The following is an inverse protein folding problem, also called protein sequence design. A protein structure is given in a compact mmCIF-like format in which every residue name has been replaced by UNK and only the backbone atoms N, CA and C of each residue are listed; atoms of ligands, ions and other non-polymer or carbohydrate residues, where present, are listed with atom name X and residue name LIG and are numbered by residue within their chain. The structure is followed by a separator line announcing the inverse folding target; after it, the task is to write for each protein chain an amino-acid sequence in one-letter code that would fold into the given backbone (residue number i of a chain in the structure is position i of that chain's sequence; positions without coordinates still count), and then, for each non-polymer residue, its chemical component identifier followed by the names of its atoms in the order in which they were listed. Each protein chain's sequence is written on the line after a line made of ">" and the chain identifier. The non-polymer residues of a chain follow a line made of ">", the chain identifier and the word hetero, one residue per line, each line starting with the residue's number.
data_IF_343416149557
#
_entry.id   IF_343416149557
#
_cell.length_a   1.000
_cell.length_b   1.000
_cell.length_c   1.000
_cell.angle_alpha   90.00
_cell.angle_beta   90.00
_cell.angle_gamma   90.00
#
_symmetry.space_group_name_H-M   'P 1'
#
loop_
_entity.id
_entity.type
_entity.pdbx_description
1 polymer ?
#
# COMPACT_ATOMS: atom_id res chain seq x y z
N UNK A 1 -28.70 -7.13 -3.45
CA UNK A 1 -28.77 -6.71 -1.59
C UNK A 1 -30.19 -5.70 -1.76
N UNK A 2 -31.01 -5.29 -3.02
CA UNK A 2 -32.50 -5.32 -2.29
C UNK A 2 -33.18 -5.90 -2.73
N UNK A 3 -33.33 -6.67 -2.95
CA UNK A 3 -33.93 -7.89 -2.72
C UNK A 3 -34.66 -8.57 -1.17
N UNK A 4 -33.65 -9.22 -0.40
CA UNK A 4 -33.88 -9.44 1.04
C UNK A 4 -34.88 -8.42 1.73
N UNK A 5 -34.02 -7.17 1.62
CA UNK A 5 -34.75 -6.16 1.98
C UNK A 5 -36.53 -5.63 1.78
N UNK A 6 -36.54 -5.92 0.54
CA UNK A 6 -38.00 -6.23 0.11
C UNK A 6 -38.93 -6.89 0.60
N UNK A 7 -38.29 -8.05 0.83
CA UNK A 7 -38.92 -9.62 1.05
C UNK A 7 -39.66 -9.25 2.18
N UNK A 8 -38.36 -8.68 3.50
CA UNK A 8 -38.76 -7.98 4.50
C UNK A 8 -39.50 -7.39 4.89
N UNK A 9 -39.61 -5.96 4.20
CA UNK A 9 -40.69 -5.13 4.10
C UNK A 9 -42.30 -5.50 3.83
N UNK A 10 -41.96 -6.21 3.00
CA UNK A 10 -43.39 -6.97 2.74
C UNK A 10 -44.26 -8.27 3.27
N UNK A 11 -43.21 -8.76 4.18
CA UNK A 11 -43.58 -9.23 5.46
C UNK A 11 -44.16 -8.28 6.34
N UNK A 12 -42.88 -7.55 6.72
CA UNK A 12 -43.51 -6.33 7.89
C UNK A 12 -44.71 -5.63 7.54
N UNK A 13 -45.22 -5.92 6.08
CA UNK A 13 -46.77 -5.18 5.83
C UNK A 13 -47.44 -6.08 5.74
N UNK A 14 -47.51 -7.58 5.78
CA UNK A 14 -47.91 -8.45 5.86
C UNK A 14 -48.12 -8.77 7.38
N UNK A 15 -47.59 -8.66 8.61
CA UNK A 15 -47.87 -8.70 9.61
C UNK A 15 -48.49 -7.53 9.66
N UNK A 16 -48.22 -6.07 9.90
CA UNK A 16 -49.20 -4.80 9.93
C UNK A 16 -50.80 -5.03 9.73
N UNK A 17 -50.91 -5.52 8.36
CA UNK A 17 -52.07 -5.25 7.82
C UNK A 17 -52.83 -6.75 8.21
N UNK A 18 -52.54 -7.14 9.28
CA UNK A 18 -52.88 -8.70 9.20
C UNK A 18 -54.39 -8.38 10.56
N UNK A 19 -55.40 -9.27 10.70
CA UNK A 19 -56.47 -9.23 11.83
C UNK A 19 -55.97 -9.53 13.25
N UNK A 20 -55.53 -8.38 13.76
CA UNK A 20 -55.60 -8.29 15.57
C UNK A 20 -56.40 -9.09 16.09
N UNK A 21 -56.23 -10.27 16.87
CA UNK A 21 -57.00 -10.68 17.65
C UNK A 21 -57.65 -10.08 19.24
N UNK A 22 -58.64 -9.53 19.66
CA UNK A 22 -58.89 -8.95 20.73
C UNK A 22 -58.43 -9.61 21.90
N UNK A 23 -57.89 -8.55 23.15
CA UNK A 23 -57.59 -9.22 24.14
C UNK A 23 -56.30 -10.63 24.50
N UNK A 24 -56.41 -10.63 23.11
CA UNK A 24 -55.18 -11.53 23.35
C UNK A 24 -53.59 -11.23 22.82
N UNK A 25 -53.74 -9.97 22.09
CA UNK A 25 -52.52 -9.57 21.48
C UNK A 25 -51.92 -10.14 20.20
N UNK A 26 -52.46 -11.02 19.84
CA UNK A 26 -51.87 -11.94 18.95
C UNK A 26 -52.87 -11.41 17.41
N UNK A 27 -51.56 -11.79 16.22
CA UNK A 27 -52.47 -10.91 14.59
C UNK A 27 -52.03 -12.56 14.04
N UNK A 28 -53.16 -12.61 13.35
CA UNK A 28 -53.63 -13.84 12.49
C UNK A 28 -53.29 -13.27 11.26
N UNK A 29 -51.93 -14.10 10.68
CA UNK A 29 -51.16 -14.12 9.49
C UNK A 29 -51.37 -15.27 8.81
N UNK A 30 -51.53 -15.08 7.46
CA UNK A 30 -51.56 -16.11 6.35
C UNK A 30 -50.30 -17.02 6.59
N UNK A 31 -50.27 -17.88 7.04
CA UNK A 31 -48.86 -18.86 7.49
C UNK A 31 -48.22 -19.40 6.02
N UNK A 32 -48.99 -19.63 4.85
CA UNK A 32 -48.57 -20.22 3.69
C UNK A 32 -47.72 -19.01 2.53
N UNK A 33 -48.24 -18.16 2.93
CA UNK A 33 -47.45 -16.87 2.20
C UNK A 33 -46.19 -16.31 3.08
N UNK A 34 -46.20 -16.43 4.37
CA UNK A 34 -45.24 -15.94 5.53
C UNK A 34 -44.01 -16.62 5.51
N UNK A 35 -44.38 -18.41 5.57
CA UNK A 35 -43.16 -19.14 5.02
C UNK A 35 -43.16 -19.11 3.41
N UNK A 36 -43.57 -18.98 2.38
CA UNK A 36 -42.99 -18.39 1.06
C UNK A 36 -41.76 -17.61 0.81
N UNK A 37 -42.18 -17.02 1.42
CA UNK A 37 -41.33 -15.05 1.84
C UNK A 37 -40.15 -15.93 2.85
N UNK A 38 -40.34 -16.19 3.58
CA UNK A 38 -38.67 -17.25 4.35
C UNK A 38 -38.03 -17.90 3.48
N UNK A 39 -38.36 -18.73 2.92
CA UNK A 39 -37.76 -19.62 1.55
C UNK A 39 -37.38 -19.29 0.57
N UNK A 40 -38.00 -17.99 0.35
CA UNK A 40 -37.80 -17.23 -0.88
C UNK A 40 -36.10 -16.88 -0.48
N UNK A 41 -36.18 -16.09 0.94
CA UNK A 41 -34.70 -16.07 1.52
C UNK A 41 -33.81 -16.39 1.74
N UNK A 42 -34.34 -17.51 2.33
CA UNK A 42 -33.19 -18.77 2.49
C UNK A 42 -32.30 -19.30 1.00
N UNK A 43 -33.33 -19.08 -0.32
CA UNK A 43 -32.31 -19.45 -1.61
C UNK A 43 -31.97 -18.23 -1.69
N UNK A 44 -31.75 -16.93 -1.37
CA UNK A 44 -31.21 -15.68 -1.83
C UNK A 44 -30.16 -15.49 -1.24
N UNK A 45 -30.26 -15.79 0.40
CA UNK A 45 -29.33 -15.42 1.36
C UNK A 45 -27.71 -15.63 0.65
N UNK A 46 -27.85 -17.57 0.58
CA UNK A 46 -26.29 -18.19 0.62
C UNK A 46 -25.82 -17.35 -0.59
N UNK A 47 -26.30 -17.10 -1.69
CA UNK A 47 -25.34 -16.44 -2.68
C UNK A 47 -25.04 -15.30 -2.60
N UNK A 48 -25.66 -14.20 -1.90
CA UNK A 48 -25.24 -12.94 -1.50
C UNK A 48 -24.10 -12.73 -0.71
N UNK A 49 -24.37 -13.66 0.48
CA UNK A 49 -23.33 -13.82 1.40
C UNK A 49 -21.93 -14.60 0.98
N UNK A 50 -22.20 -15.58 -0.18
CA UNK A 50 -20.73 -15.64 -0.80
C UNK A 50 -20.28 -14.73 -1.84
N UNK A 51 -20.67 -13.96 -2.51
CA UNK A 51 -20.38 -13.01 -3.26
C UNK A 51 -19.98 -11.64 -2.64
N UNK A 52 -20.54 -11.79 -1.19
CA UNK A 52 -19.94 -10.43 -0.65
C UNK A 52 -18.45 -11.07 0.46
N UNK A 53 -18.36 -12.25 0.70
CA UNK A 53 -17.19 -12.86 1.00
C UNK A 53 -16.21 -12.93 0.12
N UNK A 54 -16.46 -13.05 -1.10
CA UNK A 54 -15.88 -12.93 -2.26
C UNK A 54 -14.95 -11.43 -2.47
N UNK A 55 -16.42 -10.64 -2.63
CA UNK A 55 -15.64 -9.32 -2.81
C UNK A 55 -14.37 -8.90 -1.80
N UNK A 56 -15.24 -9.17 -0.21
CA UNK A 56 -14.49 -9.23 1.13
C UNK A 56 -12.47 -9.42 0.48
N UNK A 57 -12.34 -10.79 0.57
CA UNK A 57 -11.20 -11.67 -0.30
C UNK A 57 -10.30 -10.42 -1.10
N UNK A 58 -10.94 -10.51 -2.23
CA UNK A 58 -10.85 -9.86 -3.29
C UNK A 58 -10.08 -8.17 -3.21
N UNK A 59 -11.18 -7.77 -2.31
CA UNK A 59 -10.47 -6.16 -1.55
C UNK A 59 -8.79 -6.46 -1.08
N UNK A 60 -8.87 -7.47 -0.12
CA UNK A 60 -7.64 -7.79 0.45
C UNK A 60 -6.30 -7.83 -0.33
N UNK A 61 -6.76 -8.90 -1.25
CA UNK A 61 -5.63 -9.07 -2.49
C UNK A 61 -5.54 -8.46 -3.45
N UNK A 62 -6.76 -7.19 -3.68
CA UNK A 62 -6.10 -6.07 -4.31
C UNK A 62 -4.56 -5.24 -3.72
N UNK A 63 -5.14 -5.02 -2.54
CA UNK A 63 -4.62 -4.40 -1.63
C UNK A 63 -3.23 -4.91 -1.06
N UNK A 64 -3.11 -6.09 -1.18
CA UNK A 64 -1.67 -6.27 -1.00
C UNK A 64 -1.09 -6.34 -2.20
N UNK A 65 -1.74 -7.06 -2.96
CA UNK A 65 -0.83 -6.77 -4.31
C UNK A 65 -0.26 -5.36 -4.59
N UNK A 66 -1.43 -4.41 -4.48
CA UNK A 66 -1.07 -2.73 -4.64
C UNK A 66 0.06 -2.88 -3.43
N UNK A 67 -0.13 -3.09 -2.41
CA UNK A 67 1.42 -2.36 -1.52
C UNK A 67 3.13 -3.15 -1.91
N UNK A 68 2.53 -4.19 -2.81
CA UNK A 68 4.15 -5.42 -3.00
C UNK A 68 4.30 -4.41 -4.36
N UNK A 69 3.61 -3.88 -4.72
CA UNK A 69 3.61 -3.26 -6.31
C UNK A 69 4.36 -1.79 -6.27
N UNK A 70 4.04 -0.98 -5.16
CA UNK A 70 4.43 0.30 -4.36
C UNK A 70 5.81 -0.10 -3.74
N UNK A 71 5.88 -1.42 -3.21
CA UNK A 71 7.51 -1.27 -2.78
C UNK A 71 8.77 -1.60 -3.16
N UNK A 72 8.53 -2.61 -4.74
CA UNK A 72 9.00 -2.82 -5.79
C UNK A 72 9.25 -1.54 -6.42
N UNK A 73 8.36 -0.38 -6.98
CA UNK A 73 8.54 0.31 -8.02
C UNK A 73 9.04 1.52 -6.77
N UNK A 74 8.86 1.42 -5.74
CA UNK A 74 10.46 1.88 -4.53
C UNK A 74 11.99 1.56 -4.81
N UNK A 75 12.02 0.57 -4.85
CA UNK A 75 13.11 0.09 -4.19
C UNK A 75 14.23 0.25 -5.97
N UNK A 76 13.02 0.14 -7.22
CA UNK A 76 13.39 0.00 -8.33
C UNK A 76 13.86 1.02 -8.60
N UNK A 77 13.26 2.52 -7.83
CA UNK A 77 13.27 4.20 -8.27
C UNK A 77 14.87 4.62 -7.10
N UNK A 78 14.79 3.69 -6.14
CA UNK A 78 15.97 3.88 -5.36
C UNK A 78 17.19 3.43 -6.07
N UNK A 79 17.20 2.34 -6.70
CA UNK A 79 18.36 1.34 -7.56
C UNK A 79 18.39 2.71 -8.50
N UNK A 80 17.63 3.36 -9.43
CA UNK A 80 17.63 4.13 -10.69
C UNK A 80 18.49 5.38 -10.11
N UNK A 81 17.87 5.93 -8.72
CA UNK A 81 18.38 7.19 -8.21
C UNK A 81 20.27 6.69 -8.42
N UNK A 82 20.83 5.90 -7.24
CA UNK A 82 21.80 5.64 -6.62
C UNK A 82 22.34 5.42 -8.42
N UNK A 83 22.44 4.74 -9.58
CA UNK A 83 22.99 4.71 -10.88
C UNK A 83 23.24 6.08 -11.11
N UNK A 84 21.95 6.80 -11.42
CA UNK A 84 22.01 8.12 -11.93
C UNK A 84 22.84 8.90 -11.55
N UNK A 85 22.92 8.67 -9.95
CA UNK A 85 24.47 9.81 -8.97
C UNK A 85 25.60 9.45 -9.62
N UNK A 86 25.72 8.22 -9.46
CA UNK A 86 27.06 7.80 -10.05
C UNK A 86 27.54 8.07 -11.49
N UNK A 87 26.35 7.68 -11.85
CA UNK A 87 26.56 7.95 -13.70
C UNK A 87 27.04 9.68 -14.10
N UNK A 88 26.46 10.02 -12.97
CA UNK A 88 26.39 11.98 -13.31
C UNK A 88 27.92 12.29 -13.77
N UNK A 89 27.90 12.78 -14.78
CA UNK A 89 29.49 13.65 -15.02
C UNK A 89 29.90 14.32 -14.21
N UNK A 90 28.72 14.70 -13.46
CA UNK A 90 29.13 16.06 -12.26
C UNK A 90 29.48 15.15 -11.07
N UNK A 91 29.45 13.83 -11.00
CA UNK A 91 30.26 13.02 -10.10
C UNK A 91 31.76 12.83 -10.10
N UNK A 92 31.90 12.12 -11.75
CA UNK A 92 33.20 12.27 -12.14
C UNK A 92 33.79 12.97 -12.07
N UNK A 93 33.36 14.36 -12.39
CA UNK A 93 34.22 15.48 -12.52
C UNK A 93 34.76 15.65 -11.30
N UNK A 94 33.58 16.23 -10.44
CA UNK A 94 33.91 16.21 -8.84
C UNK A 94 35.11 15.18 -7.95
N UNK A 95 35.25 13.66 -8.51
CA UNK A 95 36.03 12.89 -7.99
C UNK A 95 37.54 13.28 -8.91
N UNK A 96 37.47 13.76 -10.09
CA UNK A 96 38.73 13.83 -10.88
C UNK A 96 39.38 14.81 -10.21
N UNK A 97 38.67 16.16 -10.06
CA UNK A 97 38.85 17.27 -9.12
C UNK A 97 39.43 16.90 -8.10
N UNK A 98 39.05 16.19 -7.29
CA UNK A 98 39.33 16.03 -5.75
C UNK A 98 40.98 15.11 -5.84
N UNK A 99 41.13 14.04 -6.86
CA UNK A 99 42.43 13.56 -7.12
C UNK A 99 43.53 14.67 -7.63
N UNK A 100 43.10 15.51 -8.17
CA UNK A 100 43.97 16.44 -8.98
C UNK A 100 44.79 17.60 -7.46
N UNK A 101 43.17 18.09 -6.53
CA UNK A 101 43.93 18.28 -5.44
C UNK A 101 44.63 17.57 -4.31
N UNK A 102 44.70 16.27 -4.30
CA UNK A 102 45.37 15.31 -3.79
C UNK A 102 46.63 15.12 -4.09
N UNK A 103 46.76 15.06 -5.60
CA UNK A 103 47.99 15.07 -5.78
C UNK A 103 48.93 15.98 -5.95
N UNK A 104 48.28 16.99 -5.95
CA UNK A 104 49.15 18.45 -6.11
C UNK A 104 49.41 18.91 -4.29
N UNK A 105 48.40 18.36 -3.30
CA UNK A 105 49.04 18.26 -2.09
C UNK A 105 50.41 17.71 -1.92
N UNK A 106 49.85 16.60 -1.76
CA UNK A 106 51.29 15.82 -2.12
C UNK A 106 52.69 15.82 -2.89
N UNK A 107 52.56 16.63 -4.04
CA UNK A 107 53.82 17.09 -4.99
C UNK A 107 54.17 18.27 -3.97
N UNK A 108 53.28 19.27 -3.82
CA UNK A 108 53.48 20.59 -2.56
C UNK A 108 54.30 19.88 -1.36
N UNK A 109 53.81 19.29 -0.80
CA UNK A 109 54.50 18.34 0.55
C UNK A 109 55.98 17.79 0.06
N UNK A 110 56.02 17.12 -0.76
CA UNK A 110 56.85 16.67 -1.03
C UNK A 110 58.42 17.54 -1.41
N UNK A 111 57.96 18.76 -2.28
CA UNK A 111 58.47 20.41 -2.42
C UNK A 111 58.86 20.73 -1.18
N UNK A 112 57.86 21.13 -0.46
CA UNK A 112 58.40 21.62 1.09
C UNK A 112 59.19 20.85 1.88
N UNK A 113 59.15 19.39 2.32
CA UNK A 113 60.19 18.23 2.97
C UNK A 113 61.72 18.59 1.97
N UNK A 114 61.82 18.80 0.94
CA UNK A 114 63.06 18.72 -0.50
C UNK A 114 63.49 20.06 0.41
N UNK A 115 63.28 20.96 0.17
CA UNK A 115 63.31 22.60 0.65
C UNK A 115 64.15 22.55 1.78
N UNK A 116 63.02 22.23 2.98
CA UNK A 116 63.47 21.96 3.69
C UNK A 116 64.77 21.27 4.52
N UNK A 117 64.93 20.31 4.01
CA UNK A 117 66.11 19.66 3.99
C UNK A 117 67.34 20.44 3.44
N UNK A 118 67.17 20.94 2.07
CA UNK A 118 68.27 21.41 1.64
C UNK A 118 68.74 22.93 2.32
N UNK A 119 67.36 23.69 3.19
CA UNK A 119 68.20 24.51 3.94
C UNK A 119 68.87 23.75 5.31
N UNK A 120 68.17 23.14 5.82
CA UNK A 120 69.05 22.71 7.00
C UNK A 120 70.52 21.96 6.41
N UNK A 121 70.81 21.62 5.43
CA UNK A 121 71.71 20.85 4.52
C UNK A 121 72.70 22.13 4.79
N UNK A 122 72.58 22.71 3.96
CA UNK A 122 73.28 24.61 3.86
C UNK A 122 73.57 25.37 5.00
N UNK A 123 72.41 25.36 6.07
CA UNK A 123 73.01 25.63 7.89
C UNK A 123 74.19 25.13 8.35
N UNK A 124 74.18 23.74 8.26
CA UNK A 124 75.22 22.92 8.93
C UNK A 124 76.51 22.60 8.46
N UNK A 125 76.63 23.44 6.85
CA UNK A 125 78.00 23.49 6.20
C UNK A 125 78.40 25.16 6.47
#
# INVERSE_FOLDING_TARGET
>A
MMEIFRILDEMELLIRDSKRVPISGKTVVEGHIFLDRIDRIRAILPEELHTAKLVLNEKERIMREAAAQADEVMEESKGKVARLVDENEITKNAMMVAEEIVANAERVAKEIRRDANEYAAGVLT
#
